data_IF_151667112760
#
_entry.id   IF_151667112760
#
_cell.length_a   1.000
_cell.length_b   1.000
_cell.length_c   1.000
_cell.angle_alpha   90.00
_cell.angle_beta   90.00
_cell.angle_gamma   90.00
#
_symmetry.space_group_name_H-M   'P 1'
#
loop_
_entity.id
_entity.type
_entity.pdbx_description
1 polymer ?
#
# COMPACT_ATOMS: atom_id res chain seq x y z
N UNK A 1 1.67 8.09 5.18
CA UNK A 1 1.92 7.67 4.38
C UNK A 1 2.84 6.81 4.05
N UNK A 2 3.70 7.40 2.90
CA UNK A 2 4.90 7.45 2.31
C UNK A 2 5.75 6.61 3.05
N UNK A 3 5.98 7.10 4.46
CA UNK A 3 7.64 7.01 5.15
C UNK A 3 6.85 5.42 5.88
N UNK A 4 5.96 5.09 6.35
CA UNK A 4 5.21 3.89 6.73
C UNK A 4 5.30 2.73 5.83
N UNK A 5 5.20 2.91 4.36
CA UNK A 5 5.47 2.30 3.43
C UNK A 5 6.66 1.84 2.95
N UNK A 6 7.44 2.76 2.73
CA UNK A 6 8.86 2.81 2.50
C UNK A 6 9.80 1.75 3.20
N UNK A 7 9.20 1.92 4.98
CA UNK A 7 9.93 1.58 6.02
C UNK A 7 9.61 -0.12 6.06
N UNK A 8 8.29 -0.61 5.81
CA UNK A 8 7.59 -1.94 5.94
C UNK A 8 8.15 -2.94 4.60
N UNK A 9 7.87 -2.47 3.18
CA UNK A 9 8.34 -2.79 2.72
C UNK A 9 9.90 -3.43 2.39
N UNK A 10 10.70 -2.25 2.38
CA UNK A 10 12.29 -2.59 2.52
C UNK A 10 12.46 -3.71 3.46
N UNK A 11 11.71 -3.97 4.75
CA UNK A 11 11.88 -5.22 5.57
C UNK A 11 11.60 -6.36 4.90
N UNK A 12 10.43 -6.80 3.82
CA UNK A 12 9.84 -7.58 3.78
C UNK A 12 10.55 -8.63 2.48
N UNK A 13 11.28 -8.08 1.93
CA UNK A 13 12.23 -8.67 0.99
C UNK A 13 11.73 -9.87 -0.07
N UNK A 14 11.15 -9.22 -0.92
CA UNK A 14 10.52 -9.74 -2.48
C UNK A 14 9.06 -9.92 -2.06
N UNK A 15 8.26 -8.86 -2.79
CA UNK A 15 7.35 -8.60 -2.68
C UNK A 15 6.33 -9.59 -4.07
N UNK A 16 5.24 -10.44 -3.56
CA UNK A 16 4.76 -11.71 -4.83
C UNK A 16 3.63 -10.07 -5.02
N UNK A 17 4.09 -9.20 -5.84
CA UNK A 17 3.20 -8.47 -6.73
C UNK A 17 1.64 -8.73 -7.40
N UNK A 18 1.97 -10.19 -7.70
CA UNK A 18 0.65 -10.75 -8.38
C UNK A 18 0.02 -11.33 -6.93
N UNK A 19 0.12 -11.76 -5.88
CA UNK A 19 -0.54 -11.90 -4.98
C UNK A 19 -1.15 -10.16 -4.07
N UNK A 20 0.13 -10.39 -4.00
CA UNK A 20 -0.93 -8.47 -3.83
C UNK A 20 -1.76 -7.12 -4.53
N UNK A 21 -1.85 -7.74 -5.62
CA UNK A 21 -3.07 -7.46 -6.47
C UNK A 21 -4.30 -8.19 -6.46
N UNK A 22 -4.39 -9.48 -6.38
CA UNK A 22 -5.39 -10.38 -6.10
C UNK A 22 -6.67 -9.91 -6.08
N UNK A 23 -7.27 -9.97 -6.94
CA UNK A 23 -9.03 -9.04 -6.97
C UNK A 23 -8.89 -7.66 -6.75
N UNK A 24 -8.26 -7.21 -7.07
CA UNK A 24 -7.93 -5.79 -7.56
C UNK A 24 -8.35 -5.01 -9.00
N UNK A 25 -9.33 -4.71 -9.03
CA UNK A 25 -9.26 -3.88 -10.57
C UNK A 25 -10.07 -2.70 -10.52
N UNK A 26 -9.61 -2.31 -11.88
CA UNK A 26 -9.68 -0.82 -12.34
C UNK A 26 -8.57 0.12 -11.38
N UNK A 27 -9.61 1.23 -10.90
CA UNK A 27 -8.73 2.24 -9.95
C UNK A 27 -8.02 1.63 -8.72
N UNK A 28 -8.14 0.76 -8.04
CA UNK A 28 -7.88 -0.27 -7.02
C UNK A 28 -6.54 -0.82 -7.47
N UNK A 29 -6.75 -1.29 -8.83
CA UNK A 29 -5.54 -2.20 -9.23
C UNK A 29 -3.99 -0.71 -9.31
N UNK A 30 -4.49 -0.01 -10.19
CA UNK A 30 -3.76 1.37 -10.48
C UNK A 30 -3.32 1.77 -9.34
N UNK A 31 -3.77 2.35 -8.25
CA UNK A 31 -3.59 2.64 -7.00
C UNK A 31 -2.61 1.47 -6.40
N UNK A 32 -2.58 0.37 -6.18
CA UNK A 32 -1.60 -0.56 -5.67
C UNK A 32 -0.31 -0.87 -6.17
N UNK A 33 -0.43 -0.60 -7.71
CA UNK A 33 0.71 -0.42 -8.35
C UNK A 33 1.79 -0.03 -8.02
N UNK A 34 0.99 1.67 -8.39
CA UNK A 34 1.36 2.94 -8.08
C UNK A 34 2.18 2.56 -6.11
N UNK A 35 1.50 2.17 -5.64
CA UNK A 35 2.16 1.81 -4.20
C UNK A 35 3.04 1.12 -4.37
N UNK A 36 3.02 -0.08 -4.91
CA UNK A 36 4.45 -1.06 -5.04
C UNK A 36 5.63 -0.41 -5.67
N UNK A 37 4.93 0.24 -6.76
CA UNK A 37 6.20 0.36 -7.65
C UNK A 37 6.91 1.92 -6.72
N UNK A 38 6.58 2.50 -5.78
CA UNK A 38 7.37 3.48 -4.59
C UNK A 38 7.84 2.65 -3.39
N UNK A 39 7.52 1.36 -3.00
CA UNK A 39 8.41 0.46 -2.38
C UNK A 39 9.59 -0.24 -3.00
N UNK A 40 9.49 -0.46 -4.59
CA UNK A 40 10.82 -1.17 -5.03
C UNK A 40 11.33 -0.65 -5.90
N UNK A 41 11.08 0.73 -6.10
CA UNK A 41 12.07 1.54 -6.70
C UNK A 41 13.17 2.88 -6.20
N UNK A 42 12.55 2.78 -4.70
CA UNK A 42 13.14 4.37 -4.21
C UNK A 42 12.44 5.24 -4.58
N UNK A 43 11.34 5.60 -4.42
CA UNK A 43 10.82 7.02 -4.47
C UNK A 43 11.53 7.92 -5.82
N UNK A 44 12.14 7.43 -7.29
CA UNK A 44 12.45 7.77 -8.52
C UNK A 44 11.12 7.82 -9.30
N UNK A 45 10.37 6.85 -9.29
CA UNK A 45 9.07 6.89 -10.15
C UNK A 45 8.66 7.94 -10.02
N UNK A 46 8.86 9.19 -10.56
CA UNK A 46 7.93 10.33 -10.98
C UNK A 46 6.78 9.45 -12.26
N UNK A 47 5.92 9.00 -12.37
CA UNK A 47 5.22 8.74 -13.39
C UNK A 47 3.99 8.57 -12.21
N UNK A 48 3.32 9.21 -11.19
CA UNK A 48 2.41 8.88 -11.21
C UNK A 48 1.61 10.01 -10.75
N UNK A 49 2.10 11.29 -10.65
CA UNK A 49 0.98 12.67 -10.92
C UNK A 49 -0.10 12.85 -11.50
N UNK A 50 -0.65 11.95 -12.26
CA UNK A 50 -1.76 11.54 -13.36
C UNK A 50 -2.45 11.61 -12.40
N UNK A 51 -2.71 10.87 -10.90
CA UNK A 51 -4.45 10.43 -10.23
C UNK A 51 -4.32 11.72 -8.78
N UNK A 52 -3.08 12.23 -8.85
CA UNK A 52 -2.98 13.29 -7.41
C UNK A 52 -3.58 14.41 -7.69
N UNK A 53 -4.95 14.69 -8.16
CA UNK A 53 -5.67 15.31 -7.56
C UNK A 53 -5.94 15.78 -6.27
N UNK A 54 -6.23 16.49 -5.38
CA UNK A 54 -5.92 15.85 -4.07
C UNK A 54 -7.43 16.64 -3.80
N UNK A 55 -8.24 15.30 -4.07
CA UNK A 55 -9.60 14.85 -3.62
C UNK A 55 -9.87 14.01 -2.89
N UNK A 56 -10.50 14.18 -1.77
CA UNK A 56 -10.38 13.19 -0.58
C UNK A 56 -10.84 11.44 -1.02
N UNK A 57 -11.41 12.10 -2.05
CA UNK A 57 -11.67 10.19 -2.90
C UNK A 57 -10.60 9.99 -2.57
N UNK A 58 -9.66 10.35 -3.49
CA UNK A 58 -8.30 9.58 -3.94
C UNK A 58 -7.33 9.04 -2.52
N UNK A 59 -7.18 9.60 -1.48
CA UNK A 59 -6.57 9.54 0.35
C UNK A 59 -7.85 8.24 0.52
N UNK A 60 -9.41 8.36 -0.11
CA UNK A 60 -9.62 7.37 0.51
C UNK A 60 -8.92 5.66 -0.24
N UNK A 61 -9.40 5.72 -1.55
CA UNK A 61 -9.01 5.09 -2.53
C UNK A 61 -8.01 4.38 -2.16
N UNK A 62 -6.83 5.12 -1.89
CA UNK A 62 -5.06 4.71 -1.40
C UNK A 62 -4.80 4.07 -0.40
N UNK A 63 -5.85 4.46 1.07
CA UNK A 63 -6.19 3.75 2.23
C UNK A 63 -6.64 2.44 2.08
N UNK A 64 -8.15 2.57 1.51
CA UNK A 64 -8.56 1.13 1.11
C UNK A 64 -7.72 0.22 0.12
N UNK A 65 -6.99 0.38 -0.57
CA UNK A 65 -6.19 -0.33 -1.07
C UNK A 65 -4.96 -0.79 -0.69
N UNK A 66 -4.30 -0.11 0.12
CA UNK A 66 -3.13 -0.29 0.95
C UNK A 66 -3.44 -1.65 2.31
N UNK A 67 -4.84 -1.33 3.03
CA UNK A 67 -5.85 -2.29 3.47
C UNK A 67 -5.85 -3.70 3.20
N UNK A 68 -6.20 -3.24 1.28
CA UNK A 68 -6.38 -5.21 0.84
C UNK A 68 -5.18 -5.57 0.58
N UNK A 69 -4.03 -4.79 0.38
CA UNK A 69 -2.63 -5.53 -0.01
C UNK A 69 -2.34 -6.26 1.07
N UNK A 70 -2.40 -5.75 2.44
CA UNK A 70 -2.20 -6.13 3.82
C UNK A 70 -2.88 -7.50 3.81
N UNK A 71 -3.94 -7.61 3.26
CA UNK A 71 -5.37 -8.77 3.45
C UNK A 71 -4.53 -9.51 2.69
N UNK A 72 -3.92 -9.53 1.44
CA UNK A 72 -3.59 -10.13 0.45
C UNK A 72 -2.67 -11.02 0.57
N UNK A 73 -1.54 -10.49 1.10
CA UNK A 73 -0.50 -11.16 1.73
C UNK A 73 -0.78 -11.88 3.48
N UNK A 74 -1.62 -11.59 3.58
CA UNK A 74 -2.07 -12.14 4.77
C UNK A 74 -1.32 -11.41 5.97
N UNK A 75 -1.41 -10.69 6.00
CA UNK A 75 0.06 -9.45 7.12
C UNK A 75 -1.36 -8.27 7.39
N UNK A 76 -2.57 -9.11 7.92
CA UNK A 76 -3.60 -7.85 8.01
C UNK A 76 -3.28 -7.67 9.58
N UNK A 77 -2.30 -8.06 10.20
CA UNK A 77 -2.17 -7.65 11.92
C UNK A 77 -1.11 -6.90 11.58
N UNK A 78 -0.08 -7.06 10.89
CA UNK A 78 0.67 -5.70 10.88
C UNK A 78 0.10 -4.33 10.53
N UNK A 79 -0.93 -4.66 9.43
CA UNK A 79 -1.78 -3.51 9.34
C UNK A 79 -2.36 -2.91 10.38
N UNK A 80 -2.73 -3.66 11.29
CA UNK A 80 -3.47 -3.42 12.28
C UNK A 80 -2.11 -2.39 13.12
N UNK A 81 -1.48 -3.34 13.71
CA UNK A 81 -0.06 -2.64 14.58
C UNK A 81 0.08 -1.48 13.70
N UNK A 82 -0.11 -1.32 12.45
CA UNK A 82 0.67 0.13 12.03
C UNK A 82 -0.38 1.06 11.85
N UNK A 83 -1.52 0.67 12.19
CA UNK A 83 -2.69 1.76 12.02
C UNK A 83 -3.03 1.82 13.44
N UNK A 84 -3.34 1.22 14.38
CA UNK A 84 -3.22 1.45 15.94
C UNK A 84 -2.10 1.74 16.57
N UNK A 85 -2.84 3.12 16.98
CA UNK A 85 -1.09 3.23 18.07
C UNK A 85 -1.02 3.01 19.30
N UNK A 86 -2.04 2.10 19.82
CA UNK A 86 -2.56 1.33 20.95
C UNK A 86 -2.37 -0.24 21.08
N UNK A 87 -1.84 -1.05 19.67
CA UNK A 87 -1.64 -2.11 19.86
C UNK A 87 -1.19 -2.67 21.28
N UNK A 88 -2.06 -4.20 21.72
CA UNK A 88 -1.46 -4.80 22.32
C UNK A 88 -1.64 -6.16 22.44
N UNK A 89 -0.75 -7.21 21.85
CA UNK A 89 -0.90 -8.46 21.67
C UNK A 89 -1.72 -9.31 22.83
N UNK A 90 -2.07 -9.62 22.94
CA UNK A 90 -2.83 -10.75 24.10
C UNK A 90 -2.40 -12.26 24.08
#
# INVERSE_FOLDING_TARGET
>A
MRRIFDSYFKLLGGLDVDKACDGLVGDEKIAARALLSWANDGSHAVHDDLYMVPNGDADVLYLKVFRRIFDNLQQGDHYRMMMDTDFKPE
#
